data_IF_598192284904
#
_entry.id   IF_598192284904
#
_cell.length_a   1.000
_cell.length_b   1.000
_cell.length_c   1.000
_cell.angle_alpha   90.00
_cell.angle_beta   90.00
_cell.angle_gamma   90.00
#
_symmetry.space_group_name_H-M   'P 1'
#
loop_
_entity.id
_entity.type
_entity.pdbx_description
1 polymer ?
#
# COMPACT_ATOMS: atom_id res chain seq x y z
N UNK A 1 -14.50 -14.17 -4.24
CA UNK A 1 -13.91 -14.91 -2.77
C UNK A 1 -12.52 -14.21 -2.44
N UNK A 2 -11.50 -14.46 -3.21
CA UNK A 2 -10.04 -13.90 -3.02
C UNK A 2 -10.23 -12.84 -3.16
N UNK A 3 -10.28 -11.51 -3.87
CA UNK A 3 -10.34 -10.64 -3.76
C UNK A 3 -10.96 -9.83 -2.91
N UNK A 4 -12.19 -9.99 -1.88
CA UNK A 4 -13.06 -9.12 -0.98
C UNK A 4 -12.11 -9.32 0.32
N UNK A 5 -11.15 -10.80 0.06
CA UNK A 5 -10.64 -10.96 1.47
C UNK A 5 -9.30 -10.21 1.73
N UNK A 6 -8.61 -10.22 0.02
CA UNK A 6 -7.54 -9.53 0.30
C UNK A 6 -7.93 -8.19 0.05
N UNK A 7 -9.28 -7.79 -0.08
CA UNK A 7 -9.20 -6.08 0.44
C UNK A 7 -9.38 -5.83 1.65
N UNK A 8 -10.15 -7.07 2.46
CA UNK A 8 -10.22 -6.39 4.09
C UNK A 8 -9.13 -6.95 4.56
N UNK A 9 -8.26 -7.91 4.20
CA UNK A 9 -6.98 -7.98 4.82
C UNK A 9 -6.22 -6.60 4.59
N UNK A 10 -6.16 -5.68 3.51
CA UNK A 10 -5.25 -4.90 3.54
C UNK A 10 -5.85 -3.79 4.09
N UNK A 11 -6.76 -3.36 4.98
CA UNK A 11 -7.00 -2.55 6.25
C UNK A 11 -7.44 -2.84 7.33
N UNK A 12 -7.05 -4.32 7.30
CA UNK A 12 -6.66 -4.45 8.58
C UNK A 12 -4.68 -5.11 9.28
N UNK A 13 -4.13 -5.39 8.16
CA UNK A 13 -2.70 -5.93 8.38
C UNK A 13 -1.79 -5.15 8.15
N UNK A 14 -0.81 -5.44 8.78
CA UNK A 14 0.78 -5.31 8.43
C UNK A 14 1.50 -5.99 8.12
N UNK A 15 2.18 -6.28 6.64
CA UNK A 15 3.39 -7.09 7.05
C UNK A 15 3.52 -7.57 5.46
N UNK A 16 5.25 -6.82 4.96
CA UNK A 16 5.60 -7.39 4.25
C UNK A 16 5.87 -9.31 3.43
N UNK A 17 5.54 -9.54 4.31
CA UNK A 17 5.71 -11.37 4.60
C UNK A 17 4.53 -11.65 3.33
N UNK A 18 3.32 -11.50 3.68
CA UNK A 18 2.23 -11.66 2.71
C UNK A 18 1.85 -11.03 1.37
N UNK A 19 2.85 -10.05 1.00
CA UNK A 19 2.89 -9.14 -0.21
C UNK A 19 3.58 -10.62 -1.49
N UNK A 20 4.67 -10.71 -0.61
CA UNK A 20 5.61 -11.11 -2.03
C UNK A 20 5.10 -12.99 -1.92
N UNK A 21 4.53 -13.20 -0.87
CA UNK A 21 3.62 -14.87 -0.96
C UNK A 21 2.58 -14.54 -1.75
N UNK A 22 1.62 -13.41 -1.85
CA UNK A 22 0.43 -12.88 -2.61
C UNK A 22 0.51 -13.03 -4.26
N UNK A 23 1.83 -12.37 -4.05
CA UNK A 23 2.51 -12.28 -5.86
C UNK A 23 2.46 -13.42 -5.95
N UNK A 24 3.31 -14.12 -5.52
CA UNK A 24 4.33 -15.66 -5.94
C UNK A 24 2.44 -16.71 -6.25
N UNK A 25 1.54 -16.18 -5.18
CA UNK A 25 0.18 -17.25 -5.29
C UNK A 25 -0.71 -16.64 -6.99
N UNK A 26 -0.54 -15.42 -6.68
CA UNK A 26 -1.22 -14.44 -8.19
C UNK A 26 -0.60 -15.20 -9.46
N UNK A 27 0.84 -15.21 -9.17
CA UNK A 27 1.31 -15.22 -10.49
C UNK A 27 1.64 -17.00 -11.06
N UNK A 28 1.28 -17.95 -9.33
CA UNK A 28 0.78 -19.24 -10.20
C UNK A 28 -0.49 -18.98 -10.88
N UNK A 29 -1.51 -18.55 -10.17
CA UNK A 29 -2.69 -18.45 -10.75
C UNK A 29 -2.67 -18.15 -12.45
N UNK A 30 -2.12 -17.32 -12.56
CA UNK A 30 -2.25 -16.18 -13.88
C UNK A 30 -1.28 -17.26 -14.80
N UNK A 31 -0.58 -18.33 -14.57
CA UNK A 31 0.43 -19.22 -15.31
C UNK A 31 -0.59 -20.78 -15.55
N UNK A 32 -1.73 -20.57 -14.39
CA UNK A 32 -2.43 -21.68 -14.72
C UNK A 32 -3.58 -21.28 -15.69
N UNK A 33 -3.98 -20.17 -15.79
CA UNK A 33 -4.65 -19.45 -16.57
C UNK A 33 -4.55 -19.49 -18.01
N UNK A 34 -3.35 -18.71 -18.13
CA UNK A 34 -2.35 -19.20 -19.10
C UNK A 34 -2.09 -20.58 -19.65
N UNK A 35 -2.76 -21.54 -19.32
CA UNK A 35 -1.80 -22.78 -19.60
C UNK A 35 -0.59 -23.00 -19.45
N UNK A 36 0.27 -22.09 -19.01
CA UNK A 36 1.78 -22.19 -19.49
C UNK A 36 2.40 -23.02 -18.72
N UNK A 37 3.02 -23.88 -18.95
CA UNK A 37 3.69 -25.26 -18.14
C UNK A 37 5.04 -24.66 -18.13
N UNK A 38 5.82 -25.54 -16.88
CA UNK A 38 7.13 -25.30 -16.43
C UNK A 38 7.80 -25.11 -17.40
N UNK A 39 8.03 -26.18 -18.61
CA UNK A 39 8.96 -26.37 -19.79
C UNK A 39 9.15 -24.73 -20.59
N UNK A 40 7.89 -24.10 -20.63
CA UNK A 40 7.73 -22.60 -21.44
C UNK A 40 8.29 -21.49 -20.39
N UNK A 41 9.48 -21.31 -21.21
CA UNK A 41 10.98 -20.03 -20.68
C UNK A 41 9.73 -18.70 -20.87
N UNK A 42 8.34 -18.41 -20.18
CA UNK A 42 7.60 -17.37 -20.28
C UNK A 42 8.13 -16.33 -19.11
N UNK A 43 8.35 -15.12 -19.39
CA UNK A 43 8.76 -13.94 -18.47
C UNK A 43 7.13 -13.69 -17.86
N UNK A 44 7.51 -13.39 -16.57
CA UNK A 44 6.25 -12.71 -15.64
C UNK A 44 5.50 -11.85 -16.33
N UNK A 45 5.78 -10.76 -17.13
CA UNK A 45 5.62 -9.49 -17.36
C UNK A 45 4.65 -9.98 -19.19
N UNK A 46 5.60 -11.35 -19.69
CA UNK A 46 4.27 -11.70 -20.81
C UNK A 46 3.42 -12.92 -20.09
N UNK A 47 3.22 -13.53 -19.03
CA UNK A 47 2.38 -13.91 -18.59
C UNK A 47 1.36 -13.38 -17.90
N UNK A 48 1.43 -12.03 -17.56
CA UNK A 48 0.66 -10.96 -17.02
C UNK A 48 0.33 -10.78 -18.25
N UNK A 49 0.66 -10.01 -19.09
CA UNK A 49 0.23 -9.20 -20.49
C UNK A 49 -0.80 -10.24 -21.06
N UNK A 50 -0.48 -11.36 -21.05
CA UNK A 50 -1.77 -12.58 -22.37
C UNK A 50 -2.85 -12.64 -21.20
N UNK A 51 -3.07 -12.80 -19.98
CA UNK A 51 -4.24 -12.98 -19.23
C UNK A 51 -4.71 -12.02 -18.78
N UNK A 52 -4.21 -10.57 -18.39
CA UNK A 52 -5.04 -9.31 -18.17
C UNK A 52 -4.73 -7.89 -18.91
N UNK A 53 -3.84 -8.21 -19.90
CA UNK A 53 -3.91 -7.31 -21.26
C UNK A 53 -3.00 -6.22 -21.03
N UNK A 54 -2.53 -5.42 -21.28
CA UNK A 54 -1.50 -4.09 -21.09
C UNK A 54 -2.17 -3.17 -19.99
N UNK A 55 -3.25 -3.26 -20.42
CA UNK A 55 -3.59 -2.14 -19.23
C UNK A 55 -4.37 -3.23 -17.88
N UNK A 56 -3.65 -4.43 -17.84
CA UNK A 56 -4.10 -5.00 -16.67
C UNK A 56 -2.99 -4.78 -15.36
N UNK A 57 -4.08 -4.24 -14.27
CA UNK A 57 -3.52 -4.06 -13.10
C UNK A 57 -3.23 -5.77 -12.11
N UNK A 58 -1.97 -5.25 -11.62
CA UNK A 58 -2.09 -6.49 -10.67
C UNK A 58 -2.18 -6.49 -9.42
N UNK A 59 -2.04 -7.52 -8.91
CA UNK A 59 -2.42 -7.96 -7.70
C UNK A 59 -2.08 -7.06 -6.38
N UNK A 60 -0.87 -6.52 -6.38
CA UNK A 60 -0.32 -5.82 -5.70
C UNK A 60 -0.25 -4.38 -5.91
N UNK A 61 -0.48 -4.14 -7.26
CA UNK A 61 -1.59 -2.49 -7.14
C UNK A 61 -2.60 -2.17 -6.97
N UNK A 62 -3.68 -3.41 -6.98
CA UNK A 62 -4.91 -3.06 -6.77
C UNK A 62 -4.59 -2.65 -5.08
N UNK A 63 -3.82 -3.70 -4.32
CA UNK A 63 -3.87 -4.10 -2.87
C UNK A 63 -3.14 -2.52 -2.51
N UNK A 64 -2.32 -2.36 -2.79
CA UNK A 64 -1.87 -1.06 -2.41
C UNK A 64 -2.93 0.54 -2.99
N UNK A 65 -3.34 0.69 -4.09
CA UNK A 65 -4.57 1.50 -4.32
C UNK A 65 -5.83 1.39 -3.50
N UNK A 66 -6.21 0.15 -2.75
CA UNK A 66 -6.92 0.24 -1.82
C UNK A 66 -6.49 0.91 -0.32
N UNK A 67 -5.25 0.49 0.22
CA UNK A 67 -4.52 0.87 0.95
C UNK A 67 -4.88 2.54 1.04
N UNK A 68 -4.06 3.23 -0.37
CA UNK A 68 -4.28 4.87 -0.19
C UNK A 68 -5.55 4.88 0.06
N UNK A 69 -6.50 4.34 -0.34
CA UNK A 69 -8.00 5.09 -0.77
C UNK A 69 -8.51 4.68 0.86
N UNK A 70 -8.21 3.90 1.67
CA UNK A 70 -8.16 3.57 3.05
C UNK A 70 -7.71 4.67 3.97
N UNK A 71 -6.37 4.76 3.87
CA UNK A 71 -5.28 5.77 4.74
C UNK A 71 -6.35 7.63 4.27
N UNK A 72 -6.33 7.21 3.02
CA UNK A 72 -7.02 8.43 2.71
C UNK A 72 -8.96 8.92 3.26
N UNK A 73 -9.17 8.04 3.50
CA UNK A 73 -10.67 7.84 3.78
C UNK A 73 -10.19 8.19 5.62
N UNK A 74 -9.59 7.62 6.41
CA UNK A 74 -8.88 7.92 7.64
C UNK A 74 -8.64 9.22 7.86
N UNK A 75 -7.55 9.70 7.51
CA UNK A 75 -7.20 11.12 7.34
C UNK A 75 -8.36 12.23 7.22
N UNK A 76 -9.88 11.89 6.49
CA UNK A 76 -10.79 12.72 6.79
C UNK A 76 -11.66 12.30 7.91
N UNK A 77 -11.42 11.24 8.11
CA UNK A 77 -12.99 10.82 9.71
C UNK A 77 -12.44 12.21 11.18
N UNK A 78 -13.22 12.72 11.47
CA UNK A 78 -12.67 13.71 12.76
C UNK A 78 -12.00 12.52 13.45
N UNK A 79 -11.00 14.08 14.22
CA UNK A 79 -9.91 13.09 15.44
C UNK A 79 -10.33 12.19 16.70
N UNK A 80 -11.91 12.50 17.02
CA UNK A 80 -12.48 11.64 17.67
C UNK A 80 -12.89 10.08 17.32
N UNK A 81 -12.59 9.97 16.13
CA UNK A 81 -13.10 8.98 15.72
C UNK A 81 -11.72 7.72 15.87
N UNK A 82 -11.93 6.33 16.53
CA UNK A 82 -10.93 5.47 16.48
C UNK A 82 -9.57 5.09 15.83
N UNK A 83 -10.08 4.69 14.38
CA UNK A 83 -9.08 4.39 13.79
C UNK A 83 -8.10 5.67 13.33
N UNK A 84 -8.77 6.88 13.22
CA UNK A 84 -7.57 8.26 13.22
C UNK A 84 -7.16 8.36 14.49
N UNK A 85 -7.48 8.29 15.66
CA UNK A 85 -6.82 8.02 17.00
C UNK A 85 -5.72 7.49 16.93
N UNK A 86 -6.04 5.99 16.36
CA UNK A 86 -4.79 4.16 16.70
C UNK A 86 -4.33 5.05 15.26
N UNK A 87 -4.21 5.91 14.49
CA UNK A 87 -3.70 5.95 13.49
C UNK A 87 -2.29 7.03 13.80
N UNK A 88 -2.69 7.94 14.30
CA UNK A 88 -1.64 9.25 15.06
C UNK A 88 -1.22 9.15 16.57
N UNK A 89 -2.49 7.64 17.23
CA UNK A 89 -1.14 7.65 18.13
C UNK A 89 -0.07 6.61 17.44
N UNK A 90 1.09 7.05 17.44
CA UNK A 90 2.31 6.47 16.87
C UNK A 90 2.73 5.64 18.22
N UNK A 91 3.57 4.35 17.81
CA UNK A 91 3.95 3.87 18.76
C UNK A 91 4.71 4.39 19.69
N UNK A 92 4.19 4.60 21.16
CA UNK A 92 5.04 4.61 21.93
C UNK A 92 6.47 5.38 22.12
N UNK A 93 7.64 5.87 21.82
CA UNK A 93 8.89 6.03 22.92
C UNK A 93 8.59 5.16 24.16
N UNK A 94 9.33 3.94 24.40
CA UNK A 94 9.15 3.18 24.85
C UNK A 94 8.02 1.69 24.83
N UNK A 95 7.69 1.17 24.22
CA UNK A 95 7.40 0.16 23.53
C UNK A 95 8.28 -0.65 23.20
N UNK A 96 8.52 -1.41 23.96
CA UNK A 96 9.99 -3.01 23.84
C UNK A 96 9.31 -3.73 22.82
N UNK A 97 9.14 -4.19 21.46
CA UNK A 97 8.89 -5.23 20.69
C UNK A 97 9.39 -6.50 21.37
N UNK A 98 7.85 -6.93 21.42
CA UNK A 98 7.79 -8.75 22.12
C UNK A 98 9.23 -9.19 20.83
N UNK A 99 9.90 -9.89 21.30
CA UNK A 99 10.98 -11.08 21.01
C UNK A 99 9.83 -11.77 19.91
N UNK A 100 10.31 -11.70 18.76
CA UNK A 100 9.56 -12.76 17.37
C UNK A 100 7.52 -12.42 16.83
N UNK A 101 7.38 -10.73 17.63
CA UNK A 101 6.65 -10.13 16.76
C UNK A 101 6.89 -9.67 15.82
N UNK A 102 6.14 -9.20 14.40
CA UNK A 102 5.66 -8.23 13.16
C UNK A 102 6.91 -7.47 13.59
N UNK A 103 7.85 -7.31 11.89
CA UNK A 103 8.95 -6.36 12.36
C UNK A 103 7.98 -5.31 11.95
N UNK A 104 7.81 -5.15 11.18
CA UNK A 104 7.12 -3.44 10.26
C UNK A 104 5.23 -3.55 11.04
N UNK A 105 5.18 -2.45 11.55
CA UNK A 105 4.09 -1.51 11.82
C UNK A 105 2.95 -1.27 10.52
N UNK A 106 1.82 -1.24 10.47
CA UNK A 106 1.41 -0.99 9.49
C UNK A 106 1.72 0.74 9.04
N UNK A 107 1.66 1.31 9.87
CA UNK A 107 2.43 3.03 9.93
C UNK A 107 3.68 2.64 9.00
N UNK A 108 4.62 1.84 9.53
CA UNK A 108 5.53 1.42 8.29
C UNK A 108 5.74 0.79 7.19
N UNK A 109 5.04 0.15 6.94
CA UNK A 109 4.59 -0.52 5.65
C UNK A 109 3.73 0.66 5.15
N UNK A 110 3.04 1.50 5.22
CA UNK A 110 2.03 2.89 4.95
C UNK A 110 3.30 3.98 4.45
N UNK A 111 4.29 4.12 5.19
CA UNK A 111 5.46 5.30 4.50
C UNK A 111 6.11 4.55 3.86
N UNK A 112 6.49 3.05 3.41
CA UNK A 112 7.39 2.46 2.57
C UNK A 112 6.27 2.66 1.72
N UNK A 113 5.19 2.82 1.06
CA UNK A 113 3.89 3.05 0.63
C UNK A 113 3.90 4.41 0.19
N UNK A 114 3.69 5.37 0.95
CA UNK A 114 3.72 6.44 0.48
C UNK A 114 4.75 7.36 0.24
N UNK A 115 6.35 6.76 0.09
CA UNK A 115 7.66 7.12 0.12
C UNK A 115 7.72 7.41 -1.53
N UNK A 116 6.70 6.40 -2.25
CA UNK A 116 6.57 7.13 -3.84
C UNK A 116 5.93 8.54 -4.21
N UNK A 117 4.95 8.48 -3.00
CA UNK A 117 4.45 9.90 -3.16
C UNK A 117 5.32 11.31 -2.66
N UNK A 118 6.26 10.81 -1.96
CA UNK A 118 7.20 11.93 -1.84
C UNK A 118 7.73 12.80 -2.67
N UNK A 119 7.91 12.26 -4.14
CA UNK A 119 8.24 13.30 -5.05
C UNK A 119 6.93 12.98 -6.15
N UNK A 120 5.72 13.97 -6.06
CA UNK A 120 4.74 14.40 -7.01
C UNK A 120 5.08 15.69 -7.27
N UNK A 121 5.50 15.03 -9.01
CA UNK A 121 6.06 16.65 -10.22
C UNK A 121 7.20 16.76 -9.56
N UNK A 122 7.01 18.23 -9.47
CA UNK A 122 8.46 19.01 -9.24
C UNK A 122 8.13 19.53 -7.47
N UNK A 123 7.17 19.02 -6.36
CA UNK A 123 7.03 19.15 -5.03
C UNK A 123 7.85 18.04 -4.40
N UNK A 124 9.24 18.22 -3.97
CA UNK A 124 9.48 17.71 -2.80
C UNK A 124 8.77 17.91 -1.72
N UNK A 125 8.21 17.14 -0.75
CA UNK A 125 7.37 16.72 0.59
C UNK A 125 8.75 16.72 1.38
N UNK A 126 8.87 17.95 1.98
CA UNK A 126 10.04 18.38 2.72
C UNK A 126 10.17 17.17 4.29
N UNK A 127 8.96 16.53 4.52
CA UNK A 127 9.17 15.53 6.07
C UNK A 127 8.86 14.19 5.96
N UNK A 128 9.50 14.21 4.80
CA UNK A 128 10.07 12.77 4.55
C UNK A 128 11.16 12.70 4.82
N UNK A 129 11.98 11.97 5.81
CA UNK A 129 12.96 11.87 6.06
C UNK A 129 13.35 10.28 7.28
N UNK A 130 14.40 9.67 7.09
CA UNK A 130 14.64 9.27 8.03
C UNK A 130 15.30 9.07 9.23
N UNK A 131 14.85 10.22 9.86
CA UNK A 131 14.85 11.00 11.08
C UNK A 131 13.31 11.41 11.84
N UNK A 132 12.53 11.15 10.74
CA UNK A 132 11.31 11.61 11.09
C UNK A 132 10.43 10.63 12.02
N UNK A 133 10.41 10.77 13.54
CA UNK A 133 9.92 10.19 14.48
C UNK A 133 8.41 10.36 14.47
N UNK A 134 7.96 11.31 13.69
CA UNK A 134 6.68 11.98 14.28
C UNK A 134 6.06 12.13 13.22
N UNK A 135 4.60 12.06 13.36
CA UNK A 135 3.43 12.06 12.64
C UNK A 135 3.42 13.20 11.35
N UNK A 136 4.45 14.17 10.89
CA UNK A 136 4.18 15.09 9.94
C UNK A 136 4.37 14.76 8.31
N UNK A 137 4.70 13.58 8.01
CA UNK A 137 3.84 13.02 6.97
C UNK A 137 2.93 12.80 6.83
N UNK A 138 2.09 12.47 7.72
CA UNK A 138 0.46 12.42 7.85
C UNK A 138 -0.04 13.78 7.85
N UNK A 139 0.53 14.47 8.54
CA UNK A 139 -0.37 15.89 8.88
C UNK A 139 -0.02 16.83 7.16
N UNK A 140 1.10 16.58 6.41
CA UNK A 140 1.33 16.97 5.27
C UNK A 140 0.29 16.17 4.23
N UNK A 141 0.12 14.88 4.39
CA UNK A 141 -0.71 14.36 4.04
C UNK A 141 -2.34 14.75 3.86
N UNK A 142 -2.90 15.20 5.13
CA UNK A 142 -3.70 15.27 5.79
C UNK A 142 -4.30 16.22 4.63
N UNK A 143 -3.58 17.59 4.86
CA UNK A 143 -3.80 18.82 3.63
C UNK A 143 -4.09 18.30 2.49
N UNK A 144 -3.53 17.67 1.81
CA UNK A 144 -3.63 16.96 0.63
C UNK A 144 -4.74 16.31 0.09
N UNK A 145 -4.97 15.11 1.22
CA UNK A 145 -6.30 14.47 1.22
C UNK A 145 -7.55 15.15 1.49
N UNK A 146 -7.82 16.26 1.92
CA UNK A 146 -8.52 17.05 2.19
C UNK A 146 -9.58 17.59 0.83
N UNK A 147 -8.51 17.74 0.00
CA UNK A 147 -8.82 17.92 -1.69
C UNK A 147 -8.99 16.52 -2.40
N UNK A 148 -10.20 15.95 -2.62
CA UNK A 148 -10.55 15.02 -2.91
C UNK A 148 -9.71 14.78 -4.40
N UNK A 149 -9.86 16.03 -5.55
CA UNK A 149 -9.38 15.77 -6.18
C UNK A 149 -8.06 15.67 -6.81
N UNK A 150 -7.39 16.82 -5.65
CA UNK A 150 -5.64 16.68 -5.52
C UNK A 150 -5.35 14.62 -5.33
N UNK A 151 -6.21 13.99 -3.99
CA UNK A 151 -5.44 13.22 -3.19
C UNK A 151 -5.88 11.92 -4.77
N UNK A 152 -6.94 12.09 -5.66
CA UNK A 152 -7.15 11.12 -6.98
C UNK A 152 -5.99 11.51 -8.00
N UNK A 153 -5.92 12.55 -8.23
CA UNK A 153 -4.49 12.63 -9.55
C UNK A 153 -3.46 12.23 -8.55
N UNK A 154 -2.93 11.93 -7.26
CA UNK A 154 -1.51 11.68 -6.71
C UNK A 154 -1.71 10.20 -6.76
N UNK A 155 -2.93 9.48 -6.52
CA UNK A 155 -2.96 8.15 -6.49
C UNK A 155 -2.82 7.70 -8.16
N UNK A 156 -3.41 8.38 -9.14
CA UNK A 156 -3.22 7.99 -10.63
C UNK A 156 -2.27 8.09 -10.89
N UNK A 157 -1.33 9.20 -10.11
CA UNK A 157 0.34 9.23 -10.96
C UNK A 157 1.13 8.44 -10.18
N UNK A 158 0.88 7.48 -8.98
CA UNK A 158 1.43 6.19 -8.75
C UNK A 158 1.03 5.13 -9.14
N UNK A 159 -0.44 4.53 -9.39
CA UNK A 159 -0.93 3.58 -10.02
C UNK A 159 -1.80 3.91 -11.01
N UNK A 160 -1.03 4.33 -12.20
CA UNK A 160 -2.00 4.53 -14.10
C UNK A 160 -2.41 3.02 -14.31
#
# INVERSE_FOLDING_TARGET
AVRSVLLYGCETWSSRVDIRKLLVFGHRCLRNIARICWDHRVSNSETRRRVLGNDGKSVDEGVNLHRLRWLGHVLRMPERKLPRRAMLTGVRDGWEKVKGGQFKTWYQCLKSLTSGLSHIGRYRLLSWGPRDYRVQWLETLGDMVQNRSQWRRCIHSVFP
#
